data_IF_605224405868
#
_entry.id   IF_605224405868
#
_cell.length_a   1.000
_cell.length_b   1.000
_cell.length_c   1.000
_cell.angle_alpha   90.00
_cell.angle_beta   90.00
_cell.angle_gamma   90.00
#
_symmetry.space_group_name_H-M   'P 1'
#
loop_
_entity.id
_entity.type
_entity.pdbx_description
1 polymer ?
#
# COMPACT_ATOMS: atom_id res chain seq x y z
N UNK A 1 17.80 7.87 -30.77
CA UNK A 1 17.40 7.41 -29.11
C UNK A 1 17.27 6.16 -28.93
N UNK A 2 17.04 5.17 -30.11
CA UNK A 2 16.70 4.01 -30.13
C UNK A 2 18.25 3.37 -30.77
N UNK A 3 19.46 3.57 -30.61
CA UNK A 3 20.44 2.85 -30.56
C UNK A 3 21.17 2.64 -29.44
N UNK A 4 21.06 3.69 -28.12
CA UNK A 4 21.05 3.08 -26.93
C UNK A 4 20.58 2.43 -25.86
N UNK A 5 19.04 2.17 -26.26
CA UNK A 5 18.42 1.24 -26.17
C UNK A 5 18.86 -0.77 -26.62
N UNK A 6 19.42 -0.38 -28.10
CA UNK A 6 20.34 -2.16 -28.06
C UNK A 6 21.23 -2.10 -27.50
N UNK A 7 21.79 -1.48 -26.85
CA UNK A 7 23.30 -1.98 -26.16
C UNK A 7 23.24 -2.06 -25.06
N UNK A 8 21.89 -1.97 -24.25
CA UNK A 8 21.20 -2.18 -23.03
C UNK A 8 21.58 -3.69 -22.37
N UNK A 9 22.13 -3.90 -21.49
CA UNK A 9 22.67 -5.10 -21.19
C UNK A 9 21.50 -5.58 -19.96
N UNK A 10 21.01 -6.96 -19.98
CA UNK A 10 20.27 -7.06 -19.50
C UNK A 10 20.65 -8.05 -18.49
N UNK A 11 20.18 -8.52 -17.48
CA UNK A 11 21.24 -9.97 -16.43
C UNK A 11 19.50 -10.74 -17.10
N UNK A 12 20.26 -12.51 -17.34
CA UNK A 12 19.89 -13.28 -17.81
C UNK A 12 20.43 -14.80 -16.97
N UNK A 13 19.48 -15.16 -15.97
CA UNK A 13 20.12 -16.09 -14.94
C UNK A 13 21.33 -16.00 -14.78
N UNK A 14 22.38 -16.62 -14.91
CA UNK A 14 23.98 -16.24 -14.20
C UNK A 14 24.94 -15.82 -15.02
N UNK A 15 24.18 -15.09 -16.23
CA UNK A 15 24.97 -14.30 -17.01
C UNK A 15 24.36 -13.13 -17.88
N UNK A 16 25.16 -12.35 -18.26
CA UNK A 16 24.59 -10.84 -19.12
C UNK A 16 24.41 -11.06 -20.20
N UNK A 17 23.18 -10.40 -21.20
CA UNK A 17 23.07 -10.68 -22.28
C UNK A 17 22.71 -9.24 -22.84
N UNK A 18 23.13 -9.20 -23.67
CA UNK A 18 22.30 -7.92 -24.68
C UNK A 18 20.82 -8.02 -24.69
N UNK A 19 20.43 -6.52 -24.80
CA UNK A 19 18.40 -6.94 -24.75
C UNK A 19 17.96 -7.33 -25.63
N UNK A 20 18.80 -7.06 -27.00
CA UNK A 20 18.45 -8.08 -28.36
C UNK A 20 18.65 -8.60 -28.46
N UNK A 21 19.78 -9.40 -27.60
CA UNK A 21 19.61 -11.15 -27.52
C UNK A 21 19.12 -11.92 -27.07
N UNK A 22 18.06 -11.04 -25.99
CA UNK A 22 16.63 -11.79 -25.40
C UNK A 22 15.54 -11.98 -25.69
N UNK A 23 15.32 -13.63 -26.62
CA UNK A 23 14.41 -14.00 -27.12
C UNK A 23 13.11 -14.11 -26.21
N UNK A 24 13.27 -13.93 -25.15
CA UNK A 24 12.31 -13.68 -24.09
C UNK A 24 11.30 -12.58 -23.73
N UNK A 25 10.17 -12.51 -23.29
CA UNK A 25 9.63 -11.42 -22.79
C UNK A 25 10.14 -11.21 -21.64
N UNK A 26 11.13 -10.23 -21.04
CA UNK A 26 11.62 -9.53 -20.34
C UNK A 26 11.33 -7.84 -20.43
N UNK A 27 11.16 -7.61 -18.98
CA UNK A 27 10.54 -6.11 -19.20
C UNK A 27 11.56 -5.28 -18.01
N UNK A 28 12.09 -4.57 -18.77
CA UNK A 28 13.42 -3.72 -18.18
C UNK A 28 12.66 -2.68 -17.42
N UNK A 29 13.31 -2.09 -16.04
CA UNK A 29 13.21 -0.90 -15.30
C UNK A 29 14.41 -0.01 -14.82
N UNK A 30 15.27 0.66 -15.85
CA UNK A 30 16.50 1.25 -15.72
C UNK A 30 16.16 2.55 -14.93
N UNK A 31 17.46 3.10 -14.53
CA UNK A 31 17.98 4.13 -13.59
C UNK A 31 17.05 5.22 -13.43
N UNK A 32 16.69 5.37 -15.07
CA UNK A 32 15.56 6.80 -14.96
C UNK A 32 14.44 6.53 -14.28
N UNK A 33 13.85 5.03 -13.69
CA UNK A 33 12.54 5.31 -13.23
C UNK A 33 12.61 5.36 -11.86
N UNK A 34 13.88 4.33 -11.54
CA UNK A 34 14.26 4.98 -10.04
C UNK A 34 14.76 5.84 -9.44
N UNK A 35 15.32 6.98 -10.43
CA UNK A 35 15.72 8.14 -9.85
C UNK A 35 14.22 8.98 -9.53
N UNK A 36 13.94 9.22 -10.63
CA UNK A 36 12.24 10.32 -11.08
C UNK A 36 11.28 10.06 -10.27
N UNK A 37 10.97 8.28 -9.29
CA UNK A 37 9.98 8.18 -8.52
C UNK A 37 10.86 8.08 -7.30
N UNK A 38 9.45 8.78 -6.29
CA UNK A 38 9.48 8.26 -4.95
C UNK A 38 9.20 7.01 -4.67
N UNK A 39 9.72 5.66 -3.89
CA UNK A 39 9.34 4.76 -3.69
C UNK A 39 9.86 4.29 -2.79
N UNK A 40 8.76 4.17 -1.69
CA UNK A 40 9.33 3.80 -0.29
C UNK A 40 9.73 2.58 -0.13
N UNK A 41 9.50 1.57 -1.73
CA UNK A 41 10.18 -0.40 -1.81
C UNK A 41 9.99 -0.05 -2.92
N UNK A 42 11.06 -1.39 -3.32
CA UNK A 42 10.89 -1.57 -4.75
C UNK A 42 10.08 -1.98 -5.70
N UNK A 43 9.13 -2.63 -4.96
CA UNK A 43 7.64 -2.73 -5.68
C UNK A 43 7.03 -1.20 -6.45
N UNK A 44 7.10 -0.39 -5.64
CA UNK A 44 6.62 0.85 -6.21
C UNK A 44 7.24 1.02 -7.79
N UNK A 45 8.38 0.80 -7.90
CA UNK A 45 9.41 0.92 -9.36
C UNK A 45 8.07 0.30 -10.56
N UNK A 46 7.49 -1.14 -9.96
CA UNK A 46 6.73 -1.43 -10.65
C UNK A 46 5.31 -1.18 -11.54
N UNK A 47 4.52 -0.34 -10.61
CA UNK A 47 3.39 -0.44 -10.32
C UNK A 47 3.61 0.65 -11.58
N UNK A 48 2.29 -0.10 -12.79
CA UNK A 48 2.03 1.15 -13.49
C UNK A 48 2.87 1.09 -15.18
N UNK A 49 4.19 0.79 -14.62
CA UNK A 49 5.47 0.76 -15.37
C UNK A 49 5.84 -0.87 -16.29
N UNK A 50 5.23 -2.15 -15.92
CA UNK A 50 5.75 -2.91 -16.75
C UNK A 50 4.21 -3.78 -16.84
N UNK A 51 4.23 -3.80 -18.35
CA UNK A 51 2.75 -4.69 -18.69
C UNK A 51 2.89 -6.15 -18.26
N UNK A 52 1.46 -6.70 -17.75
CA UNK A 52 1.35 -7.93 -17.17
C UNK A 52 1.79 -8.09 -15.77
N UNK A 53 2.38 -7.40 -15.55
CA UNK A 53 2.53 -7.49 -13.37
C UNK A 53 1.57 -6.76 -13.44
N UNK A 54 0.77 -7.39 -12.02
CA UNK A 54 -0.63 -6.65 -11.34
C UNK A 54 0.12 -6.98 -9.95
N UNK A 55 0.33 -5.36 -9.46
CA UNK A 55 0.49 -5.11 -8.29
C UNK A 55 -0.65 -4.64 -7.62
N UNK A 56 -0.85 -5.33 -6.38
CA UNK A 56 -2.11 -4.17 -5.27
C UNK A 56 -1.53 -3.54 -4.32
N UNK A 57 -1.46 -1.77 -4.75
CA UNK A 57 -0.43 -1.44 -3.67
C UNK A 57 -1.25 -1.34 -2.36
N UNK A 58 -0.09 -1.38 -1.45
CA UNK A 58 -0.97 -1.34 0.09
C UNK A 58 -1.20 0.28 0.10
N UNK A 59 -1.98 0.77 1.14
CA UNK A 59 -2.31 2.06 1.27
C UNK A 59 -1.30 2.18 2.84
N UNK A 60 -0.56 1.27 3.34
CA UNK A 60 -0.28 1.37 5.04
C UNK A 60 0.94 2.43 4.35
N UNK A 61 1.40 3.10 5.58
CA UNK A 61 2.82 3.90 5.36
C UNK A 61 4.02 3.10 5.57
N UNK A 62 4.16 1.93 5.43
CA UNK A 62 5.45 1.02 4.79
C UNK A 62 5.12 1.25 3.03
N UNK A 63 4.17 1.68 2.18
CA UNK A 63 3.97 1.38 1.28
C UNK A 63 4.19 -0.28 0.79
N UNK A 64 4.35 -0.97 -0.15
CA UNK A 64 4.57 -2.23 -0.37
C UNK A 64 3.30 -2.95 -1.55
N UNK A 65 3.11 -3.96 -1.92
CA UNK A 65 2.07 -4.49 -2.30
C UNK A 65 1.49 -5.74 -1.23
N UNK A 66 -0.17 -5.91 -1.16
CA UNK A 66 -0.88 -6.31 -0.72
C UNK A 66 -0.92 -8.05 -1.24
N UNK A 67 -0.49 -7.70 -2.84
CA UNK A 67 -0.59 -8.56 -3.81
C UNK A 67 0.50 -8.63 -5.16
N UNK A 68 1.56 -9.62 -5.68
CA UNK A 68 2.01 -9.11 -6.75
C UNK A 68 2.00 -10.46 -7.46
N UNK A 69 1.59 -10.48 -8.59
CA UNK A 69 1.02 -11.12 -9.67
C UNK A 69 1.71 -11.01 -10.63
N UNK A 70 2.30 -12.08 -11.49
CA UNK A 70 3.11 -11.51 -13.16
C UNK A 70 2.20 -12.88 -13.87
N UNK A 71 1.71 -12.22 -14.94
CA UNK A 71 0.46 -12.69 -15.47
C UNK A 71 -0.77 -13.14 -15.15
N UNK A 72 -0.87 -13.04 -13.97
CA UNK A 72 -2.16 -13.07 -13.21
C UNK A 72 -2.16 -14.60 -12.29
N UNK A 73 -3.11 -15.24 -11.94
CA UNK A 73 -2.93 -16.39 -10.81
C UNK A 73 -2.54 -17.55 -11.65
N UNK A 74 -1.79 -18.15 -11.85
CA UNK A 74 -2.11 -19.33 -12.26
C UNK A 74 -2.15 -20.75 -11.36
N UNK A 75 -1.84 -20.67 -9.99
CA UNK A 75 -2.42 -21.35 -8.97
C UNK A 75 -3.00 -21.59 -8.13
N UNK A 76 -4.44 -22.24 -8.13
CA UNK A 76 -5.40 -22.01 -6.95
C UNK A 76 -4.65 -22.30 -5.50
N UNK A 77 -3.70 -23.38 -5.34
CA UNK A 77 -3.24 -24.24 -4.02
C UNK A 77 -1.14 -23.46 -3.80
N UNK A 78 -0.65 -23.49 -5.15
CA UNK A 78 0.61 -23.37 -5.09
C UNK A 78 0.57 -21.42 -4.52
N UNK A 79 1.84 -21.06 -4.20
CA UNK A 79 2.03 -19.51 -4.45
C UNK A 79 2.44 -19.21 -5.55
N UNK A 80 1.72 -18.09 -6.03
CA UNK A 80 1.75 -17.36 -7.23
C UNK A 80 2.80 -15.91 -7.00
N UNK A 81 3.14 -16.14 -6.02
CA UNK A 81 4.80 -14.83 -5.89
C UNK A 81 5.47 -15.70 -6.22
N UNK A 82 5.98 -14.25 -7.39
CA UNK A 82 7.62 -14.39 -7.90
C UNK A 82 8.51 -14.86 -7.36
N UNK A 83 9.67 -15.41 -7.84
CA UNK A 83 11.09 -15.53 -7.13
C UNK A 83 12.13 -14.31 -7.29
N UNK A 84 11.83 -13.56 -6.41
CA UNK A 84 13.15 -12.33 -6.16
C UNK A 84 14.43 -12.93 -6.11
N UNK A 85 15.67 -12.63 -7.29
CA UNK A 85 17.29 -12.55 -6.98
C UNK A 85 17.64 -11.15 -7.21
N UNK A 86 18.58 -11.06 -5.99
CA UNK A 86 19.17 -10.28 -5.57
C UNK A 86 20.50 -10.39 -6.17
N UNK A 87 21.11 -9.49 -6.83
CA UNK A 87 22.36 -9.40 -7.50
C UNK A 87 22.99 -10.73 -7.87
N UNK A 88 22.07 -12.13 -8.41
CA UNK A 88 22.17 -12.89 -8.92
C UNK A 88 22.11 -13.97 -7.87
N UNK A 89 21.74 -13.50 -6.43
CA UNK A 89 21.36 -14.89 -5.63
C UNK A 89 19.96 -14.81 -5.57
N UNK A 90 19.41 -15.82 -5.18
CA UNK A 90 18.01 -16.01 -4.86
C UNK A 90 17.62 -15.50 -3.08
N UNK A 91 16.71 -14.57 -3.35
CA UNK A 91 16.55 -13.69 -2.24
C UNK A 91 15.24 -14.38 -1.21
N UNK A 92 15.35 -14.38 -0.03
CA UNK A 92 14.34 -15.03 0.99
C UNK A 92 13.93 -14.64 1.62
N UNK A 93 14.27 -12.99 1.72
CA UNK A 93 13.65 -11.63 2.53
C UNK A 93 12.57 -11.06 1.33
N UNK A 94 11.90 -9.69 2.38
CA UNK A 94 11.11 -9.36 2.03
C UNK A 94 11.33 -8.38 0.63
N UNK A 95 10.96 -8.34 -0.38
CA UNK A 95 11.39 -6.82 -1.46
C UNK A 95 11.39 -6.03 -0.41
N UNK A 96 10.32 -5.62 0.14
CA UNK A 96 10.34 -4.23 1.23
C UNK A 96 11.95 -3.84 1.85
N UNK A 97 12.44 -4.93 2.23
CA UNK A 97 13.89 -4.82 2.96
C UNK A 97 14.31 -4.34 1.99
N UNK A 98 14.73 -4.60 0.50
CA UNK A 98 15.52 -3.60 -0.52
C UNK A 98 15.44 -2.22 -0.19
N UNK A 99 16.39 -1.30 -0.60
CA UNK A 99 16.49 0.00 -0.07
C UNK A 99 16.15 0.68 -1.90
N UNK A 100 15.32 0.95 -2.10
CA UNK A 100 15.00 1.39 -3.80
C UNK A 100 15.97 2.19 -3.67
N UNK A 101 16.78 3.12 -2.97
CA UNK A 101 17.80 4.03 -3.89
C UNK A 101 19.11 3.33 -4.19
N UNK A 102 18.71 1.93 -3.57
CA UNK A 102 20.37 1.12 -3.51
C UNK A 102 19.96 0.66 -5.19
N UNK A 103 19.08 0.50 -6.03
CA UNK A 103 18.90 -0.10 -7.25
C UNK A 103 18.92 0.06 -8.18
N UNK A 104 19.71 -0.52 -9.06
CA UNK A 104 20.08 0.01 -10.37
C UNK A 104 19.26 -0.23 -11.14
N UNK A 105 18.80 -1.22 -11.62
CA UNK A 105 17.83 -1.81 -12.61
C UNK A 105 16.95 -3.06 -11.79
N UNK A 106 16.13 -3.42 -12.43
CA UNK A 106 15.16 -4.60 -12.25
C UNK A 106 14.34 -5.07 -13.35
N UNK A 107 14.87 -6.46 -13.66
CA UNK A 107 14.49 -7.04 -14.41
C UNK A 107 13.36 -8.16 -14.52
N UNK A 108 12.34 -8.04 -15.60
CA UNK A 108 10.82 -9.13 -14.80
C UNK A 108 11.22 -10.13 -15.86
N UNK A 109 10.92 -11.08 -15.45
CA UNK A 109 10.79 -12.29 -16.30
C UNK A 109 9.79 -13.23 -16.56
N UNK A 110 8.86 -12.90 -17.41
CA UNK A 110 7.68 -13.20 -17.54
C UNK A 110 7.21 -14.89 -18.45
N UNK A 111 8.49 -15.05 -19.11
CA UNK A 111 8.11 -16.52 -19.63
C UNK A 111 8.90 -17.43 -19.05
N UNK A 112 8.44 -19.31 -19.81
CA UNK A 112 8.74 -20.20 -19.04
C UNK A 112 10.34 -20.10 -19.56
N UNK A 113 10.77 -19.85 -20.75
CA UNK A 113 11.71 -19.61 -21.82
C UNK A 113 13.34 -18.95 -20.37
N UNK A 114 12.52 -17.69 -20.04
CA UNK A 114 13.23 -16.93 -19.34
C UNK A 114 13.53 -17.28 -17.92
N UNK A 115 12.26 -17.96 -17.51
CA UNK A 115 12.61 -18.44 -15.76
C UNK A 115 13.16 -19.84 -16.00
N UNK A 116 13.40 -20.62 -16.85
CA UNK A 116 13.74 -22.08 -17.00
C UNK A 116 15.07 -22.42 -16.22
N UNK A 117 15.57 -21.68 -15.98
CA UNK A 117 17.34 -21.54 -15.04
C UNK A 117 16.94 -21.44 -13.55
N UNK A 118 15.78 -20.98 -13.44
CA UNK A 118 15.55 -20.59 -11.60
C UNK A 118 14.72 -22.29 -11.47
N UNK A 119 14.29 -23.42 -12.37
CA UNK A 119 13.40 -24.45 -12.01
C UNK A 119 11.97 -23.80 -11.90
N UNK A 120 11.40 -24.52 -10.75
CA UNK A 120 9.67 -24.84 -10.50
C UNK A 120 9.95 -23.44 -9.86
N UNK A 121 10.80 -22.80 -8.98
CA UNK A 121 10.25 -21.42 -8.26
C UNK A 121 10.05 -20.54 -8.87
N UNK A 122 11.01 -20.72 -10.40
CA UNK A 122 10.56 -19.86 -11.63
C UNK A 122 9.18 -19.64 -12.09
N UNK A 123 8.28 -20.82 -11.93
CA UNK A 123 7.04 -20.76 -12.69
C UNK A 123 6.21 -19.49 -12.25
N UNK A 124 5.82 -19.13 -11.05
CA UNK A 124 5.39 -17.73 -10.95
C UNK A 124 6.28 -16.46 -11.45
N UNK A 125 6.90 -16.42 -12.29
CA UNK A 125 7.95 -15.40 -12.77
C UNK A 125 9.11 -14.86 -11.89
N UNK A 126 10.23 -14.23 -12.33
CA UNK A 126 11.55 -14.05 -11.66
C UNK A 126 11.37 -12.49 -11.48
N UNK A 127 11.84 -11.58 -10.80
CA UNK A 127 11.97 -10.32 -10.74
C UNK A 127 14.00 -10.21 -10.50
N UNK A 128 14.33 -10.08 -10.69
CA UNK A 128 15.79 -9.65 -10.99
C UNK A 128 16.06 -8.38 -10.66
N UNK A 129 16.63 -7.77 -9.30
CA UNK A 129 17.27 -6.87 -9.07
C UNK A 129 18.85 -6.82 -9.00
N UNK A 130 19.40 -5.74 -9.52
CA UNK A 130 20.90 -5.45 -9.79
C UNK A 130 20.68 -4.13 -9.01
N UNK A 131 21.41 -4.19 -8.01
CA UNK A 131 21.67 -3.21 -7.04
C UNK A 131 23.14 -2.13 -7.33
N UNK A 132 22.87 -1.19 -7.15
CA UNK A 132 24.29 0.08 -7.60
C UNK A 132 25.55 -0.78 -7.30
N UNK A 133 26.36 -0.34 -8.11
CA UNK A 133 28.26 -0.56 -8.24
C UNK A 133 28.66 0.53 -8.30
N UNK A 134 30.06 0.56 -7.94
CA UNK A 134 31.19 1.62 -8.22
C UNK A 134 31.83 1.55 -9.81
N UNK A 135 31.58 2.41 -10.31
CA UNK A 135 31.97 2.52 -11.89
C UNK A 135 33.16 3.80 -11.98
N UNK A 136 32.81 4.52 -11.33
CA UNK A 136 33.99 5.74 -11.45
C UNK A 136 35.37 5.47 -11.08
N UNK A 137 35.87 5.92 -11.28
CA UNK A 137 37.66 5.98 -10.80
C UNK A 137 37.67 7.37 -9.31
N UNK A 138 37.34 8.34 -10.13
CA UNK A 138 36.67 9.39 -8.73
C UNK A 138 35.57 8.63 -8.11
N UNK A 139 35.40 8.67 -6.62
CA UNK A 139 34.91 8.75 -5.57
C UNK A 139 33.49 9.30 -5.88
N UNK A 140 32.36 9.28 -6.01
CA UNK A 140 31.12 9.65 -6.11
C UNK A 140 30.50 9.70 -4.93
N UNK A 141 30.01 10.72 -4.19
CA UNK A 141 28.99 10.63 -2.88
C UNK A 141 27.65 11.46 -3.36
N UNK A 142 26.75 10.67 -3.02
CA UNK A 142 25.64 10.80 -3.32
C UNK A 142 24.99 11.21 -2.09
N UNK A 143 23.82 12.29 -2.01
CA UNK A 143 22.99 12.48 -0.42
C UNK A 143 21.84 13.07 -1.28
N UNK A 144 20.94 12.20 -0.53
CA UNK A 144 19.40 12.62 -0.99
C UNK A 144 18.57 12.27 0.04
N UNK A 145 17.65 13.74 0.00
CA UNK A 145 16.45 13.64 0.52
C UNK A 145 15.17 14.14 -0.17
N UNK A 146 13.91 13.16 0.06
CA UNK A 146 12.66 13.37 -0.59
C UNK A 146 11.85 13.39 0.58
N UNK A 147 11.14 14.61 0.89
CA UNK A 147 10.01 14.78 1.63
C UNK A 147 8.61 14.93 0.65
N UNK A 148 7.34 14.45 1.22
CA UNK A 148 6.34 14.26 0.64
C UNK A 148 5.25 14.49 1.71
N UNK A 149 3.84 14.66 1.06
CA UNK A 149 2.33 14.60 1.83
C UNK A 149 1.64 13.44 0.66
N UNK A 150 1.41 12.62 1.84
CA UNK A 150 0.26 11.28 1.70
C UNK A 150 -0.87 11.99 2.13
N UNK A 151 -1.95 11.68 0.65
CA UNK A 151 -3.32 12.14 1.31
C UNK A 151 -4.64 11.47 0.52
N UNK A 152 -5.62 11.38 1.26
CA UNK A 152 -6.35 10.51 0.90
C UNK A 152 -6.98 11.04 -0.87
N UNK A 153 -6.70 10.37 -1.85
CA UNK A 153 -7.67 10.52 -3.22
C UNK A 153 -8.72 11.07 -3.57
N UNK A 154 -9.79 10.05 -2.47
CA UNK A 154 -10.96 10.00 -2.39
C UNK A 154 -11.49 9.93 -0.94
N UNK A 155 -12.42 10.30 -0.29
CA UNK A 155 -12.76 10.36 0.48
C UNK A 155 -14.68 10.69 0.94
N UNK A 156 -14.86 9.65 1.03
CA UNK A 156 -17.08 9.09 0.99
C UNK A 156 -17.23 10.37 2.28
N UNK A 157 -18.43 11.39 1.57
CA UNK A 157 -18.76 12.08 2.35
C UNK A 157 -20.03 11.32 3.81
N UNK A 158 -19.41 11.24 4.40
CA UNK A 158 -20.37 10.99 5.67
C UNK A 158 -21.61 11.84 6.00
N UNK A 159 -22.71 11.08 6.12
CA UNK A 159 -23.79 11.46 6.32
C UNK A 159 -24.16 12.35 7.35
N UNK A 160 -24.75 13.13 7.06
CA UNK A 160 -25.05 14.61 8.20
C UNK A 160 -25.67 13.64 9.58
N UNK A 161 -25.98 14.43 10.52
CA UNK A 161 -26.68 13.63 11.85
C UNK A 161 -28.10 13.91 10.97
N UNK A 162 -28.95 14.60 10.28
CA UNK A 162 -30.64 14.35 9.82
C UNK A 162 -30.38 13.66 9.04
N UNK A 163 -29.47 13.11 8.08
CA UNK A 163 -28.90 12.25 6.65
C UNK A 163 -29.37 10.43 7.70
N UNK A 164 -28.61 10.39 9.01
CA UNK A 164 -28.24 9.65 9.57
C UNK A 164 -29.49 8.93 10.19
N UNK A 165 -30.22 10.31 11.02
CA UNK A 165 -31.39 9.75 11.73
C UNK A 165 -32.47 9.49 10.49
N UNK A 166 -32.37 9.82 9.47
CA UNK A 166 -33.45 9.94 8.12
C UNK A 166 -33.45 8.06 7.87
N UNK A 167 -32.26 7.72 7.65
CA UNK A 167 -31.77 6.53 7.59
C UNK A 167 -32.22 5.33 8.43
N UNK A 168 -32.10 5.80 9.62
CA UNK A 168 -32.19 4.92 10.67
C UNK A 168 -33.55 5.15 10.97
N UNK A 169 -34.39 5.91 10.90
CA UNK A 169 -36.08 5.76 10.46
C UNK A 169 -36.34 5.07 9.79
N UNK A 170 -35.52 5.09 8.22
CA UNK A 170 -35.95 4.77 7.16
C UNK A 170 -35.84 2.97 7.16
N UNK A 171 -34.99 2.50 7.93
CA UNK A 171 -34.34 1.14 8.32
C UNK A 171 -35.56 0.48 9.05
N UNK A 172 -36.23 1.15 10.52
CA UNK A 172 -36.84 1.06 11.19
C UNK A 172 -38.59 0.49 10.51
N UNK A 173 -38.71 1.83 9.53
CA UNK A 173 -40.11 1.71 8.99
C UNK A 173 -39.91 0.25 8.10
N UNK A 174 -38.82 -0.46 7.19
CA UNK A 174 -38.59 -1.12 6.45
C UNK A 174 -39.31 -2.89 7.49
N UNK A 175 -38.33 -2.64 8.37
CA UNK A 175 -37.95 -3.95 9.10
C UNK A 175 -39.82 -4.18 9.72
N UNK A 176 -40.41 -2.80 10.00
CA UNK A 176 -41.81 -3.27 10.55
C UNK A 176 -42.67 -3.61 9.51
N UNK A 177 -42.83 -3.33 8.15
CA UNK A 177 -43.18 -3.19 6.96
C UNK A 177 -43.28 -4.29 6.58
N UNK A 178 -42.21 -5.62 6.96
CA UNK A 178 -42.14 -7.18 6.99
C UNK A 178 -42.71 -8.24 7.87
N UNK A 179 -43.01 -7.47 9.11
CA UNK A 179 -44.10 -7.73 10.06
C UNK A 179 -45.48 -8.05 9.94
N UNK A 180 -45.82 -9.31 10.38
CA UNK A 180 -47.49 -9.70 10.23
C UNK A 180 -48.35 -7.86 10.78
N UNK A 181 -49.37 -7.84 9.68
CA UNK A 181 -50.39 -6.20 9.88
C UNK A 181 -50.69 -6.41 11.52
N UNK A 182 -50.50 -7.52 12.57
CA UNK A 182 -51.36 -7.20 13.62
C UNK A 182 -50.26 -6.84 14.37
N UNK A 183 -48.59 -7.08 13.94
CA UNK A 183 -47.36 -6.31 14.52
C UNK A 183 -46.79 -5.23 14.31
N UNK A 184 -47.36 -4.38 12.83
CA UNK A 184 -46.85 -3.24 12.59
C UNK A 184 -47.36 -1.89 13.39
N UNK A 185 -46.46 -1.50 13.18
CA UNK A 185 -46.77 0.02 14.00
C UNK A 185 -47.81 0.84 12.97
N UNK A 186 -47.91 1.88 13.92
CA UNK A 186 -49.39 2.94 13.46
C UNK A 186 -48.46 3.97 12.16
N UNK A 187 -49.06 3.99 11.43
CA UNK A 187 -48.73 5.49 10.88
C UNK A 187 -47.59 6.55 10.89
N UNK A 188 -46.49 6.88 10.98
CA UNK A 188 -45.56 7.67 11.39
C UNK A 188 -45.23 7.65 13.03
N UNK A 189 -45.07 6.41 13.33
CA UNK A 189 -44.44 5.58 14.46
C UNK A 189 -42.71 6.15 14.43
N UNK A 190 -42.00 5.95 13.63
CA UNK A 190 -40.65 6.11 13.50
C UNK A 190 -40.18 7.51 12.92
N UNK A 191 -40.70 8.17 12.54
CA UNK A 191 -41.22 9.28 11.61
C UNK A 191 -40.41 10.78 12.93
N UNK A 192 -40.12 11.62 12.34
CA UNK A 192 -39.44 12.56 12.92
C UNK A 192 -40.40 13.10 13.51
N UNK A 193 -41.25 13.32 15.09
CA UNK A 193 -42.04 14.33 15.48
C UNK A 193 -42.51 16.21 15.06
N UNK A 194 -41.43 16.25 14.71
CA UNK A 194 -41.09 17.70 13.64
C UNK A 194 -41.77 17.29 12.40
N UNK A 195 -41.58 16.23 11.59
CA UNK A 195 -42.07 16.09 10.31
C UNK A 195 -42.97 15.02 9.76
N UNK A 196 -43.74 15.05 10.45
CA UNK A 196 -44.91 13.85 10.68
C UNK A 196 -45.86 13.69 9.37
N UNK A 197 -46.16 12.49 8.61
CA UNK A 197 -47.06 12.50 7.48
C UNK A 197 -48.24 12.99 7.90
N UNK A 198 -49.09 13.28 6.78
CA UNK A 198 -50.35 13.69 6.67
C UNK A 198 -51.42 13.06 7.38
N UNK A 199 -52.05 13.36 8.02
CA UNK A 199 -53.20 13.00 9.24
C UNK A 199 -52.59 12.38 10.40
N UNK A 200 -51.52 12.43 10.64
CA UNK A 200 -50.65 11.84 11.80
C UNK A 200 -50.63 13.48 12.53
N UNK A 201 -51.33 13.74 13.56
CA UNK A 201 -50.83 14.64 14.63
C UNK A 201 -49.84 14.11 15.25
N UNK A 202 -49.15 15.50 16.15
CA UNK A 202 -48.00 15.24 17.61
C UNK A 202 -48.78 14.36 18.80
N UNK A 203 -50.31 14.67 18.75
CA UNK A 203 -50.56 14.08 20.00
C UNK A 203 -50.68 12.13 19.63
N UNK A 204 -51.31 12.44 18.38
CA UNK A 204 -51.38 10.66 17.63
C UNK A 204 -50.27 10.04 17.87
N UNK A 205 -48.99 10.55 17.40
CA UNK A 205 -48.08 10.26 17.47
C UNK A 205 -47.34 9.44 19.08
N UNK A 206 -47.75 10.55 19.99
CA UNK A 206 -47.40 10.28 20.95
C UNK A 206 -48.23 9.23 21.92
N UNK A 207 -49.63 9.44 21.28
CA UNK A 207 -50.44 8.19 21.92
C UNK A 207 -49.80 6.59 21.51
N UNK A 208 -49.45 6.95 20.63
CA UNK A 208 -48.77 4.97 20.59
C UNK A 208 -47.56 4.65 21.43
N UNK A 209 -47.44 5.59 22.20
CA UNK A 209 -46.32 4.81 23.40
C UNK A 209 -46.98 5.39 24.56
N UNK A 210 -47.57 4.39 25.22
CA UNK A 210 -48.25 4.74 26.95
C UNK A 210 -47.34 5.14 28.01
N UNK A 211 -45.84 5.30 27.67
CA UNK A 211 -44.87 5.31 28.54
C UNK A 211 -44.46 6.93 28.27
N UNK A 212 -45.20 7.74 27.24
CA UNK A 212 -44.69 8.82 26.88
C UNK A 212 -44.24 10.02 27.90
N UNK A 213 -43.39 10.17 27.85
CA UNK A 213 -42.40 11.34 28.92
C UNK A 213 -43.12 12.87 28.88
N UNK A 214 -42.56 12.82 27.98
CA UNK A 214 -43.65 14.63 27.16
C UNK A 214 -42.27 14.90 26.27
N UNK A 215 -41.14 14.23 26.44
CA UNK A 215 -39.87 14.48 25.53
C UNK A 215 -40.14 13.58 24.07
N UNK A 216 -40.48 14.45 23.00
CA UNK A 216 -40.50 13.87 21.52
C UNK A 216 -39.37 13.37 21.17
N UNK A 217 -37.84 13.68 21.57
CA UNK A 217 -36.63 13.83 20.60
C UNK A 217 -36.38 12.14 21.31
N UNK A 218 -36.36 12.61 22.59
CA UNK A 218 -36.17 11.04 23.67
C UNK A 218 -36.94 10.04 23.13
N UNK A 219 -38.09 9.90 22.91
CA UNK A 219 -39.05 8.93 22.47
C UNK A 219 -38.96 8.63 21.04
N UNK A 220 -38.90 9.54 20.16
CA UNK A 220 -38.76 9.07 18.74
C UNK A 220 -37.09 8.57 18.81
N UNK A 221 -36.22 8.37 19.23
CA UNK A 221 -34.62 8.17 19.05
C UNK A 221 -35.16 6.63 19.80
N UNK A 222 -35.83 6.31 21.00
CA UNK A 222 -35.74 5.55 22.10
C UNK A 222 -36.78 4.13 20.98
N UNK A 223 -37.63 5.04 20.36
CA UNK A 223 -38.32 3.66 19.29
C UNK A 223 -37.27 3.13 18.30
N UNK A 224 -36.06 3.88 17.67
CA UNK A 224 -35.18 3.80 16.97
C UNK A 224 -33.85 2.79 17.65
N UNK A 225 -33.83 2.26 19.34
CA UNK A 225 -33.36 1.92 19.71
C UNK A 225 -32.18 2.37 19.89
N UNK A 226 -31.96 3.59 19.86
CA UNK A 226 -30.78 4.36 20.48
C UNK A 226 -30.89 4.42 21.97
N UNK A 227 -29.07 4.38 22.07
CA UNK A 227 -28.82 4.44 23.70
C UNK A 227 -29.21 5.93 24.32
N UNK A 228 -29.40 5.69 25.60
CA UNK A 228 -28.88 6.91 26.42
C UNK A 228 -28.07 7.81 25.95
N UNK A 229 -27.00 7.77 26.03
CA UNK A 229 -25.85 8.93 25.55
C UNK A 229 -26.36 8.95 24.05
N UNK A 230 -26.55 8.15 23.08
CA UNK A 230 -26.51 9.09 22.09
C UNK A 230 -27.77 9.95 22.11
N UNK A 231 -28.91 9.66 22.58
CA UNK A 231 -29.91 10.68 22.76
C UNK A 231 -29.74 11.96 23.58
N UNK A 232 -29.01 11.88 24.47
CA UNK A 232 -27.88 13.03 25.37
C UNK A 232 -27.17 13.97 24.58
N UNK A 233 -26.42 13.30 23.32
CA UNK A 233 -25.39 13.71 22.27
C UNK A 233 -26.18 14.62 21.46
N UNK A 234 -27.37 13.74 20.69
CA UNK A 234 -27.85 14.45 19.72
C UNK A 234 -29.03 15.92 20.59
N UNK A 235 -29.83 15.75 21.31
CA UNK A 235 -30.48 16.53 22.35
C UNK A 235 -29.19 17.99 22.21
N UNK A 236 -27.77 17.38 22.52
CA UNK A 236 -26.77 18.84 22.90
C UNK A 236 -26.10 19.16 21.54
N UNK A 237 -26.74 18.12 20.36
CA UNK A 237 -25.53 18.97 19.06
C UNK A 237 -24.47 18.62 18.69
N UNK A 238 -24.05 17.47 19.50
CA UNK A 238 -22.64 16.71 19.52
C UNK A 238 -22.76 15.77 18.74
N UNK A 239 -22.07 16.48 17.73
CA UNK A 239 -21.44 14.91 16.49
C UNK A 239 -20.32 15.20 16.10
N UNK A 240 -19.89 13.82 15.63
CA UNK A 240 -18.41 13.87 15.48
C UNK A 240 -18.22 13.19 13.96
N UNK A 241 -17.42 13.92 12.99
CA UNK A 241 -17.11 13.06 12.28
C UNK A 241 -15.95 12.20 11.82
N UNK A 242 -16.14 10.81 11.71
CA UNK A 242 -15.00 9.87 12.32
C UNK A 242 -14.52 9.60 11.31
N UNK A 243 -14.41 10.35 10.32
CA UNK A 243 -13.41 10.68 8.92
C UNK A 243 -12.40 10.99 9.29
N UNK A 244 -12.50 12.56 10.02
CA UNK A 244 -11.88 13.54 10.60
C UNK A 244 -11.11 12.93 12.13
N UNK A 245 -11.40 12.30 12.34
CA UNK A 245 -10.46 11.45 13.57
C UNK A 245 -9.85 10.16 13.01
N UNK A 246 -10.29 9.50 12.18
CA UNK A 246 -9.48 8.31 11.72
C UNK A 246 -8.66 8.87 10.65
N UNK A 247 -8.84 9.86 9.55
CA UNK A 247 -8.09 10.01 8.61
C UNK A 247 -7.06 11.19 8.95
N UNK A 248 -5.89 11.57 8.38
CA UNK A 248 -4.64 12.58 8.50
C UNK A 248 -3.93 12.25 7.35
N UNK A 249 -2.95 13.87 6.96
CA UNK A 249 -2.43 13.73 6.28
C UNK A 249 -0.62 13.30 6.41
N UNK A 250 -0.21 12.51 5.83
CA UNK A 250 0.59 11.72 6.19
C UNK A 250 1.84 12.03 5.66
N UNK A 251 2.89 12.42 6.58
CA UNK A 251 4.52 12.99 6.17
C UNK A 251 5.04 11.90 5.74
N UNK A 252 5.85 11.68 4.74
CA UNK A 252 6.84 10.58 4.28
C UNK A 252 8.30 11.60 4.29
N UNK A 253 9.44 11.02 4.63
CA UNK A 253 10.38 11.50 5.01
C UNK A 253 11.64 10.31 4.34
N UNK A 254 12.17 10.65 3.19
CA UNK A 254 13.38 9.27 2.93
C UNK A 254 14.48 9.89 2.93
N UNK A 255 16.04 9.82 3.62
CA UNK A 255 16.94 9.86 3.61
C UNK A 255 18.18 8.64 2.92
N UNK A 256 19.03 8.93 2.53
CA UNK A 256 19.56 8.44 1.61
C UNK A 256 21.16 9.05 1.45
N UNK A 257 22.24 8.74 1.96
CA UNK A 257 23.48 8.42 1.61
C UNK A 257 24.12 7.43 1.22
N UNK A 258 25.26 7.81 0.04
CA UNK A 258 25.75 6.62 -0.40
C UNK A 258 27.25 7.14 -0.88
N UNK A 259 28.27 6.22 -1.22
CA UNK A 259 29.76 6.48 -1.53
C UNK A 259 30.00 5.11 -2.47
N UNK A 260 30.72 5.44 -3.90
CA UNK A 260 30.89 4.26 -4.74
C UNK A 260 31.94 4.95 -5.63
N UNK A 261 33.00 3.74 -5.74
CA UNK A 261 34.05 4.38 -6.69
C UNK A 261 34.45 2.73 -7.02
N UNK A 262 36.08 2.92 -7.98
CA UNK A 262 36.12 1.87 -8.66
C UNK A 262 37.54 2.47 -8.82
N UNK A 263 38.79 1.12 -8.42
CA UNK A 263 40.28 1.49 -8.22
C UNK A 263 40.27 0.52 -9.78
N UNK A 264 41.69 0.28 -10.06
CA UNK A 264 42.26 -0.37 -11.10
C UNK A 264 41.40 -2.07 -11.10
N UNK A 265 41.33 -2.60 -9.12
CA UNK A 265 41.11 -3.73 -8.93
C UNK A 265 39.77 -4.18 -7.95
N UNK A 266 39.45 -3.21 -7.71
CA UNK A 266 38.32 -2.95 -6.77
C UNK A 266 37.30 -1.88 -6.60
N UNK A 267 35.90 -2.51 -7.06
CA UNK A 267 34.24 -1.76 -7.19
C UNK A 267 34.21 -1.71 -5.39
N UNK A 268 33.51 -0.61 -5.48
CA UNK A 268 32.83 -0.36 -3.86
C UNK A 268 31.54 0.47 -4.11
N UNK A 269 30.53 -0.01 -3.36
CA UNK A 269 29.43 1.18 -3.09
C UNK A 269 29.16 0.67 -1.80
N UNK A 270 28.73 1.77 -0.67
CA UNK A 270 28.48 1.56 0.24
C UNK A 270 27.38 2.65 0.61
N UNK A 271 25.96 1.74 1.18
CA UNK A 271 24.93 3.07 1.31
C UNK A 271 24.13 3.20 2.82
N UNK A 272 23.60 4.59 2.97
CA UNK A 272 23.16 4.35 4.72
C UNK A 272 21.32 4.81 3.99
N UNK A 273 20.50 4.35 4.74
CA UNK A 273 19.38 4.88 4.30
C UNK A 273 18.43 5.13 5.75
N UNK A 274 17.16 6.07 5.62
CA UNK A 274 16.47 6.23 6.81
C UNK A 274 14.89 6.46 6.29
N UNK A 275 14.07 5.66 6.48
CA UNK A 275 12.55 5.97 6.11
C UNK A 275 11.62 6.52 7.34
N UNK A 276 11.40 7.20 7.54
CA UNK A 276 9.73 7.84 8.44
C UNK A 276 8.87 7.89 7.43
N UNK A 277 8.02 7.16 7.58
CA UNK A 277 6.42 7.21 6.71
C UNK A 277 4.94 7.69 7.73
N UNK A 278 4.84 8.70 7.94
CA UNK A 278 2.80 8.52 8.63
C UNK A 278 2.59 8.07 7.48
N UNK A 279 1.28 7.58 7.66
CA UNK A 279 0.13 6.82 6.96
C UNK A 279 -1.14 7.84 6.82
N UNK A 280 -2.04 7.66 5.84
CA UNK A 280 -3.08 8.42 6.35
C UNK A 280 -3.94 8.32 6.95
N UNK A 281 -3.97 6.68 7.95
CA UNK A 281 -5.15 6.68 8.89
C UNK A 281 -3.89 7.17 10.10
N UNK A 282 -4.65 7.51 10.75
CA UNK A 282 -4.28 7.73 12.70
C UNK A 282 -3.49 6.44 12.94
N UNK A 283 -2.16 6.66 13.73
CA UNK A 283 -1.57 5.55 14.06
C UNK A 283 -0.45 4.52 13.66
N UNK A 284 -1.26 4.53 11.56
CA UNK A 284 0.20 4.31 11.20
C UNK A 284 1.16 4.42 10.96
N UNK A 285 2.04 3.85 11.25
CA UNK A 285 3.80 4.53 11.32
C UNK A 285 4.39 3.49 10.36
N UNK A 286 5.74 3.80 9.41
CA UNK A 286 6.97 2.92 8.89
C UNK A 286 8.16 3.70 9.32
N UNK A 287 8.70 2.78 9.91
CA UNK A 287 10.33 3.42 10.06
C UNK A 287 11.26 2.42 9.75
N UNK A 288 12.35 2.48 9.01
CA UNK A 288 13.04 1.47 8.27
C UNK A 288 14.84 2.67 8.58
N UNK A 289 15.85 2.06 8.74
CA UNK A 289 16.82 1.96 8.60
C UNK A 289 17.95 0.94 7.75
N UNK A 290 18.38 1.25 6.90
CA UNK A 290 19.02 0.22 5.50
C UNK A 290 20.24 0.53 5.75
N UNK A 291 20.91 0.05 5.77
CA UNK A 291 22.87 -0.42 5.18
C UNK A 291 23.04 -1.57 4.24
N UNK A 292 24.15 -0.88 2.74
CA UNK A 292 24.13 -2.02 2.24
C UNK A 292 25.68 -1.67 1.81
N UNK A 293 26.32 -3.05 1.16
CA UNK A 293 27.78 -2.37 1.39
C UNK A 293 28.25 -3.63 0.21
N UNK A 294 28.68 -3.19 -1.00
CA UNK A 294 28.50 -4.02 -2.37
C UNK A 294 30.49 -3.95 -3.07
N UNK A 295 31.38 -5.08 -2.42
CA UNK A 295 32.47 -4.60 -2.76
C UNK A 295 33.07 -5.76 -3.78
N UNK A 296 33.86 -5.23 -4.58
CA UNK A 296 33.84 -6.69 -5.63
C UNK A 296 35.87 -6.15 -5.71
N UNK A 297 36.59 -7.11 -5.64
CA UNK A 297 37.74 -7.01 -5.64
C UNK A 297 38.66 -8.11 -6.06
N UNK A 298 39.61 -7.98 -7.33
CA UNK A 298 40.56 -8.44 -7.94
C UNK A 298 41.95 -8.88 -6.99
N UNK A 299 41.97 -10.15 -6.81
CA UNK A 299 42.93 -10.35 -5.90
C UNK A 299 44.09 -10.46 -6.49
N UNK A 300 43.94 -11.51 -7.26
CA UNK A 300 44.71 -12.08 -8.20
C UNK A 300 44.11 -12.23 -10.01
N UNK A 301 44.86 -12.51 -10.86
CA UNK A 301 44.04 -12.20 -11.99
C UNK A 301 43.23 -13.74 -12.28
N UNK A 302 43.52 -14.84 -11.55
CA UNK A 302 42.50 -15.83 -11.39
C UNK A 302 41.65 -15.99 -10.08
N UNK A 303 41.76 -14.94 -9.69
CA UNK A 303 40.98 -14.82 -7.51
C UNK A 303 40.05 -13.60 -8.07
N UNK A 304 38.84 -13.31 -8.34
CA UNK A 304 38.07 -12.50 -7.72
C UNK A 304 37.43 -12.78 -6.21
N UNK A 305 37.27 -12.07 -5.23
CA UNK A 305 35.84 -11.67 -4.04
C UNK A 305 34.98 -10.73 -4.21
N UNK A 306 34.11 -11.33 -4.12
CA UNK A 306 32.76 -10.81 -3.74
C UNK A 306 32.17 -10.40 -2.39
N UNK A 307 31.87 -9.19 -1.93
CA UNK A 307 31.05 -9.26 -0.45
C UNK A 307 29.83 -8.55 -1.11
N UNK A 308 28.40 -8.70 -0.78
CA UNK A 308 27.17 -7.96 -0.72
C UNK A 308 26.67 -8.26 0.78
N UNK A 309 26.80 -7.43 1.11
CA UNK A 309 25.76 -7.18 2.56
C UNK A 309 24.61 -6.21 2.53
N UNK A 310 23.87 -6.73 3.53
CA UNK A 310 22.48 -5.95 3.41
C UNK A 310 22.34 -5.87 5.16
N UNK A 311 21.76 -4.88 6.01
CA UNK A 311 21.37 -4.36 7.02
C UNK A 311 19.90 -4.10 6.82
N UNK A 312 19.24 -4.26 7.27
CA UNK A 312 17.91 -3.77 7.35
C UNK A 312 16.83 -4.04 8.86
N UNK A 313 16.79 -2.73 9.98
CA UNK A 313 15.60 -2.86 10.62
C UNK A 313 14.66 -1.91 10.70
N UNK A 314 13.56 -2.33 10.77
CA UNK A 314 12.15 -2.10 10.47
C UNK A 314 10.99 -2.48 11.47
N UNK A 315 10.58 -0.73 11.95
CA UNK A 315 9.11 -0.78 12.84
C UNK A 315 7.97 -0.51 11.60
N UNK A 316 6.95 -1.20 11.96
CA UNK A 316 5.59 -0.65 11.32
C UNK A 316 4.90 -1.26 12.73
N UNK A 317 4.01 0.03 12.99
CA UNK A 317 2.82 0.21 13.52
C UNK A 317 1.56 0.55 13.15
N UNK A 318 0.86 -0.74 12.66
CA UNK A 318 -0.17 -0.85 12.00
C UNK A 318 -1.59 -1.05 12.46
N UNK A 319 -2.64 -0.25 12.26
CA UNK A 319 -4.13 -0.39 13.00
C UNK A 319 -3.92 -2.46 12.80
N UNK A 320 -4.26 -2.74 14.16
CA UNK A 320 -4.97 -3.85 13.78
C UNK A 320 -6.31 -4.00 13.64
N UNK A 321 -6.98 -4.41 12.44
CA UNK A 321 -8.42 -4.91 12.86
C UNK A 321 -8.37 -6.02 13.62
N UNK A 322 -8.66 -6.27 14.58
CA UNK A 322 -9.26 -7.63 15.66
C UNK A 322 -10.67 -8.02 14.97
#
# INVERSE_FOLDING_TARGET
EDSKLLDEVVVVGYGTMKRKDVTGAVAHVGEEVTKNRAATNALDFLVGTVPGVHITPSTDAGGGASGLLIRGKQSLKASTSPLIVLDGVVFYGNIEDVNPNDIESMDILKDASSTAIYGSKGSAGVILINTKKGTSEKPIINVSTKIGVSQATFMPEMPTAAQYMQRRSDYYKTIDYFKPGDQQKGLGYYDNPDNLPAGVSREQWAAYDPSFSGDYTETWMQRMEFNPIEVENYKAGKFVDWMDLVYQNGLRQDYAASVSGKTARTNYYVSLGYTNNDGIVVGDQFRASRSRVNLDTEITKWLNIGLNAQFTHKGSDNIKAD
#
